data_IF_260159961125
#
_entry.id   IF_260159961125
#
_cell.length_a   1.000
_cell.length_b   1.000
_cell.length_c   1.000
_cell.angle_alpha   90.00
_cell.angle_beta   90.00
_cell.angle_gamma   90.00
#
_symmetry.space_group_name_H-M   'P 1'
#
loop_
_entity.id
_entity.type
_entity.pdbx_description
1 polymer ?
#
# COMPACT_ATOMS: atom_id res chain seq x y z
N UNK A 1 19.49 -8.17 8.92
CA UNK A 1 18.12 -8.17 9.42
C UNK A 1 17.09 -8.23 7.92
N UNK A 2 16.93 -6.98 7.20
CA UNK A 2 15.97 -7.40 5.54
C UNK A 2 16.97 -8.29 4.73
N UNK A 3 17.96 -8.44 4.55
CA UNK A 3 18.95 -9.41 3.82
C UNK A 3 18.11 -10.57 3.99
N UNK A 4 17.17 -10.77 5.25
CA UNK A 4 17.01 -12.51 5.34
C UNK A 4 16.20 -13.08 4.82
N UNK A 5 14.85 -11.98 4.68
CA UNK A 5 13.75 -12.58 4.30
C UNK A 5 13.55 -12.66 2.59
N UNK A 6 14.70 -11.70 1.77
CA UNK A 6 14.75 -11.37 0.53
C UNK A 6 15.40 -12.82 -0.11
N UNK A 7 16.06 -13.53 0.71
CA UNK A 7 17.38 -14.86 0.28
C UNK A 7 16.45 -15.64 0.72
N UNK A 8 15.36 -15.54 1.14
CA UNK A 8 14.49 -16.72 1.33
C UNK A 8 13.14 -16.94 0.06
N UNK A 9 12.93 -15.39 -0.44
CA UNK A 9 11.95 -14.95 -1.32
C UNK A 9 10.50 -14.90 -0.78
N UNK A 10 10.83 -14.45 0.64
CA UNK A 10 9.57 -13.73 1.31
C UNK A 10 9.52 -12.25 1.30
N UNK A 11 10.16 -11.80 0.24
CA UNK A 11 9.95 -10.18 -0.03
C UNK A 11 11.08 -9.32 0.85
N UNK A 12 10.69 -7.79 1.00
CA UNK A 12 11.48 -7.01 1.72
C UNK A 12 10.92 -6.28 3.11
N UNK A 13 11.07 -6.43 4.24
CA UNK A 13 10.38 -6.33 5.45
C UNK A 13 10.20 -4.03 5.01
N UNK A 14 9.39 -3.42 4.97
CA UNK A 14 8.40 -2.25 5.02
C UNK A 14 9.27 -2.24 6.76
N UNK A 15 10.05 -0.91 6.63
CA UNK A 15 10.86 -0.14 7.52
C UNK A 15 10.12 0.35 8.62
N UNK A 16 9.35 1.17 8.05
CA UNK A 16 7.96 1.58 8.57
C UNK A 16 6.31 0.97 8.42
N UNK A 17 6.21 0.00 9.51
CA UNK A 17 4.92 -0.52 9.29
C UNK A 17 3.49 0.29 9.40
N UNK A 18 3.92 1.50 9.78
CA UNK A 18 2.70 1.94 9.92
C UNK A 18 2.11 2.97 9.26
N UNK A 19 0.68 2.94 9.11
CA UNK A 19 0.37 4.20 7.94
C UNK A 19 0.67 5.49 7.75
N UNK A 20 0.91 5.84 6.78
CA UNK A 20 1.03 7.24 6.88
C UNK A 20 0.16 8.35 7.25
N UNK A 21 -0.06 9.70 7.86
CA UNK A 21 -1.14 10.64 8.53
C UNK A 21 -1.58 10.80 7.81
N UNK A 22 -1.71 11.01 6.50
CA UNK A 22 -1.90 11.97 5.40
C UNK A 22 -2.55 10.79 4.58
N UNK A 23 -3.12 9.11 4.81
CA UNK A 23 -3.67 8.63 4.18
C UNK A 23 -5.98 8.74 4.53
N UNK A 24 -6.22 8.22 4.02
CA UNK A 24 -7.42 8.23 4.77
C UNK A 24 -7.89 7.32 5.80
N UNK A 25 -8.59 7.88 6.90
CA UNK A 25 -8.84 7.54 8.39
C UNK A 25 -9.38 5.89 8.46
N UNK A 26 -9.91 5.41 7.36
CA UNK A 26 -10.35 4.27 7.07
C UNK A 26 -9.05 2.99 6.39
N UNK A 27 -8.25 3.67 5.93
CA UNK A 27 -6.98 2.96 5.53
C UNK A 27 -5.99 2.57 6.66
N UNK A 28 -6.13 3.90 7.28
CA UNK A 28 -5.25 4.01 8.60
C UNK A 28 -5.24 3.29 9.82
N UNK A 29 -6.77 2.66 9.78
CA UNK A 29 -7.08 1.87 10.51
C UNK A 29 -7.30 0.10 9.72
N UNK A 30 -7.34 0.24 9.15
CA UNK A 30 -7.24 -1.31 8.52
C UNK A 30 -5.87 -1.75 8.26
N UNK A 31 -4.41 -0.72 7.69
CA UNK A 31 -3.61 -1.35 7.42
C UNK A 31 -3.24 -1.40 5.80
N UNK A 32 -2.20 -2.08 5.50
CA UNK A 32 -1.70 -3.13 4.24
C UNK A 32 -2.51 -3.95 4.21
N UNK A 33 -3.02 -4.10 2.55
CA UNK A 33 -4.10 -5.23 1.83
C UNK A 33 -3.28 -5.74 1.25
N UNK A 34 -3.92 -7.39 0.59
CA UNK A 34 -3.43 -7.49 -0.90
C UNK A 34 -4.20 -6.42 -1.76
N UNK A 35 -3.48 -6.00 -3.04
CA UNK A 35 -3.96 -5.53 -3.77
C UNK A 35 -4.01 -3.67 -3.85
N UNK A 36 -2.96 -3.50 -2.60
CA UNK A 36 -2.56 -2.30 -2.52
C UNK A 36 -1.48 -2.16 -3.90
N UNK A 37 -1.76 -0.68 -4.23
CA UNK A 37 -0.02 -0.28 -4.94
C UNK A 37 -0.05 0.93 -4.53
N UNK A 38 1.49 0.75 -4.54
CA UNK A 38 2.23 1.78 -4.10
C UNK A 38 3.15 2.00 -4.59
N UNK A 39 4.27 2.49 -4.31
CA UNK A 39 5.96 3.10 -4.38
C UNK A 39 6.49 2.73 -2.66
N UNK A 40 8.00 2.04 -2.71
CA UNK A 40 8.78 1.89 -1.67
C UNK A 40 9.74 2.88 -2.23
N UNK A 41 9.62 3.70 -0.84
CA UNK A 41 10.80 4.58 -1.17
C UNK A 41 12.37 4.20 -0.61
N UNK A 42 13.34 5.39 -1.01
CA UNK A 42 14.55 4.44 -0.59
C UNK A 42 14.69 4.51 1.12
N UNK A 43 13.39 4.90 1.91
CA UNK A 43 14.34 4.62 3.10
C UNK A 43 13.32 3.85 3.87
N UNK A 44 12.65 2.96 2.69
CA UNK A 44 12.01 1.25 3.21
C UNK A 44 10.55 2.03 3.56
N UNK A 45 9.79 3.04 3.12
CA UNK A 45 8.68 2.99 3.51
C UNK A 45 7.82 2.96 2.12
N UNK A 46 6.29 2.25 2.53
CA UNK A 46 5.37 2.00 1.40
C UNK A 46 4.14 3.45 1.62
N UNK A 47 4.66 4.00 0.26
CA UNK A 47 3.52 4.87 -0.45
C UNK A 47 2.59 4.67 -0.68
N UNK A 48 1.17 4.80 -0.10
CA UNK A 48 -0.33 3.90 -0.53
C UNK A 48 -0.47 5.07 -1.74
N UNK A 49 -0.94 4.45 -2.93
CA UNK A 49 -2.23 5.43 -4.43
C UNK A 49 -3.87 4.81 -3.91
N UNK A 50 -3.93 3.33 -4.52
CA UNK A 50 -5.26 3.24 -3.93
C UNK A 50 -5.33 1.39 -4.39
N UNK A 51 -6.41 0.56 -4.01
CA UNK A 51 -6.19 -0.77 -3.80
C UNK A 51 -7.16 -1.27 -5.48
N UNK A 52 -6.20 -2.07 -6.32
CA UNK A 52 -6.96 -2.50 -7.24
C UNK A 52 -8.32 -3.59 -7.02
N UNK A 53 -8.57 -3.89 -5.94
CA UNK A 53 -9.53 -4.72 -5.64
C UNK A 53 -11.06 -4.28 -5.03
N UNK A 54 -10.88 -2.85 -4.77
CA UNK A 54 -11.57 -1.74 -4.17
C UNK A 54 -11.87 -1.17 -5.16
N UNK A 55 -13.48 -0.79 -4.94
CA UNK A 55 -14.42 0.05 -6.32
C UNK A 55 -13.60 1.34 -6.59
N UNK A 56 -13.73 2.34 -7.59
CA UNK A 56 -13.27 3.51 -7.74
C UNK A 56 -14.17 4.73 -6.94
N UNK A 57 -15.21 4.23 -6.74
CA UNK A 57 -15.90 5.31 -5.69
C UNK A 57 -15.48 4.81 -3.90
N UNK A 58 -14.53 4.15 -3.64
CA UNK A 58 -14.38 3.07 -2.32
C UNK A 58 -13.63 4.76 -1.75
N UNK A 59 -14.26 4.93 -0.35
CA UNK A 59 -13.38 5.91 0.42
C UNK A 59 -11.48 5.65 0.57
N UNK A 60 -11.03 4.55 0.40
CA UNK A 60 -9.66 4.14 0.36
C UNK A 60 -9.01 4.71 -1.05
N UNK A 61 -9.68 4.56 -2.02
CA UNK A 61 -9.63 4.60 -3.85
C UNK A 61 -10.16 6.31 -3.66
N UNK A 62 -9.10 7.23 -3.11
CA UNK A 62 -9.77 8.78 -3.19
C UNK A 62 -8.71 9.23 -4.20
N UNK A 63 -7.75 8.65 -4.57
CA UNK A 63 -6.72 8.92 -5.45
C UNK A 63 -6.94 7.86 -6.57
N UNK A 64 -7.47 7.63 -7.85
CA UNK A 64 -7.24 6.29 -9.00
C UNK A 64 -7.27 7.27 -10.24
N UNK A 65 -6.59 6.31 -11.45
CA UNK A 65 -6.69 6.84 -12.83
C UNK A 65 -8.14 7.27 -13.07
N UNK A 66 -8.37 7.79 -13.80
CA UNK A 66 -9.93 8.33 -14.47
C UNK A 66 -10.48 7.13 -15.25
N UNK A 67 -9.73 6.32 -15.63
CA UNK A 67 -10.30 5.27 -16.61
C UNK A 67 -10.09 3.99 -15.70
N UNK A 68 -9.67 4.00 -14.15
CA UNK A 68 -9.46 3.15 -13.54
C UNK A 68 -10.74 1.92 -13.57
N UNK A 69 -10.06 0.55 -13.63
CA UNK A 69 -11.08 -0.45 -13.11
C UNK A 69 -10.86 -1.28 -12.24
N UNK A 70 -11.79 -1.79 -11.12
CA UNK A 70 -10.46 -2.65 -10.64
C UNK A 70 -11.25 -4.11 -10.95
N UNK A 71 -10.44 -5.22 -10.03
CA UNK A 71 -9.95 -6.17 -10.91
C UNK A 71 -10.82 -7.56 -10.24
#
# INVERSE_FOLDING_TARGET
YCSQLLRQGRGTPLYVPGPQVNLPAEYRRRGVAIGDVGRVTPEGIFDFFFNIYLSADHPINANIPQDFVPL
#
